data_IF_428416603159
#
_entry.id   IF_428416603159
#
_cell.length_a   1.000
_cell.length_b   1.000
_cell.length_c   1.000
_cell.angle_alpha   90.00
_cell.angle_beta   90.00
_cell.angle_gamma   90.00
#
_symmetry.space_group_name_H-M   'P 1'
#
loop_
_entity.id
_entity.type
_entity.pdbx_description
1 polymer ?
#
# COMPACT_ATOMS: atom_id res chain seq x y z
N UNK A 1 -7.51 -13.50 0.10
CA UNK A 1 -7.73 -12.59 -0.75
C UNK A 1 -6.99 -12.62 -1.68
N UNK A 2 -6.79 -12.21 -2.63
CA UNK A 2 -6.16 -12.38 -4.06
C UNK A 2 -5.65 -10.85 -4.24
N UNK A 3 -4.38 -10.29 -4.63
CA UNK A 3 -4.02 -9.06 -5.05
C UNK A 3 -5.04 -8.22 -5.82
N UNK A 4 -5.34 -9.14 -6.77
CA UNK A 4 -6.48 -8.56 -7.67
C UNK A 4 -7.78 -8.42 -6.70
N UNK A 5 -8.06 -8.96 -6.14
CA UNK A 5 -9.44 -8.88 -5.42
C UNK A 5 -9.30 -7.80 -4.78
N UNK A 6 -7.97 -7.46 -3.67
CA UNK A 6 -7.84 -6.26 -2.95
C UNK A 6 -7.77 -5.30 -3.84
N UNK A 7 -6.96 -5.83 -5.16
CA UNK A 7 -6.86 -3.98 -6.14
C UNK A 7 -8.41 -3.48 -6.49
N UNK A 8 -9.24 -4.60 -6.88
CA UNK A 8 -10.50 -4.21 -7.03
C UNK A 8 -11.33 -3.25 -5.48
N UNK A 9 -10.95 -3.61 -4.58
CA UNK A 9 -12.20 -2.93 -3.12
C UNK A 9 -11.39 -2.45 -3.07
N UNK A 10 -10.35 -1.50 -3.36
CA UNK A 10 -9.15 -0.48 -3.30
C UNK A 10 -9.84 0.81 -4.41
N UNK A 11 -10.08 0.03 -5.93
CA UNK A 11 -10.94 1.10 -7.03
C UNK A 11 -12.21 1.38 -6.04
N UNK A 12 -12.95 0.46 -5.99
CA UNK A 12 -14.19 0.78 -5.30
C UNK A 12 -14.10 1.45 -3.91
N UNK A 13 -13.67 1.66 -3.32
CA UNK A 13 -13.64 2.19 -2.26
C UNK A 13 -13.00 3.78 -2.16
N UNK A 14 -12.62 3.92 -3.40
CA UNK A 14 -11.26 5.19 -4.02
C UNK A 14 -12.46 6.01 -4.75
N UNK A 15 -13.37 5.27 -5.74
CA UNK A 15 -14.50 6.12 -5.98
C UNK A 15 -15.49 6.62 -5.06
N UNK A 16 -15.82 5.49 -4.39
CA UNK A 16 -16.95 5.83 -2.89
C UNK A 16 -16.44 7.03 -2.57
N UNK A 17 -14.95 7.68 -1.80
CA UNK A 17 -14.71 8.51 -1.36
C UNK A 17 -14.10 9.84 -1.92
N UNK A 18 -14.28 9.50 -3.40
CA UNK A 18 -13.68 10.45 -4.45
C UNK A 18 -12.75 10.85 -4.51
N UNK A 19 -11.77 9.78 -4.10
CA UNK A 19 -10.14 10.08 -4.32
C UNK A 19 -9.76 9.23 -5.74
N UNK A 20 -10.57 8.72 -6.49
CA UNK A 20 -9.88 8.66 -8.01
C UNK A 20 -9.95 10.07 -8.32
N UNK A 21 -10.66 11.27 -8.43
CA UNK A 21 -10.06 12.53 -9.05
C UNK A 21 -8.92 12.76 -8.44
N UNK A 22 -8.29 12.22 -7.38
CA UNK A 22 -6.69 13.18 -7.20
C UNK A 22 -5.58 13.00 -8.56
N UNK A 23 -4.75 13.60 -8.56
CA UNK A 23 -3.55 13.52 -9.51
C UNK A 23 -2.95 12.30 -9.13
N UNK A 24 -1.73 11.73 -9.73
CA UNK A 24 -1.04 11.06 -9.23
C UNK A 24 -0.03 11.69 -8.74
N UNK A 25 0.36 12.69 -8.74
CA UNK A 25 1.19 13.43 -7.64
C UNK A 25 0.43 13.48 -6.38
N UNK A 26 -0.27 14.09 -6.19
CA UNK A 26 -1.19 13.60 -5.09
C UNK A 26 -1.36 12.53 -4.68
N UNK A 27 -1.62 11.49 -4.84
CA UNK A 27 -1.63 10.27 -4.73
C UNK A 27 -0.26 9.65 -4.48
N UNK A 28 0.95 10.00 -4.99
CA UNK A 28 2.33 9.75 -4.66
C UNK A 28 2.57 10.54 -2.91
N UNK A 29 1.96 11.77 -3.06
CA UNK A 29 2.35 12.40 -1.81
C UNK A 29 1.55 11.83 -0.90
N UNK A 30 0.18 11.36 -0.84
CA UNK A 30 -0.49 10.96 0.06
C UNK A 30 0.22 9.43 0.41
N UNK A 31 0.52 8.88 -0.66
CA UNK A 31 1.73 7.28 0.23
C UNK A 31 2.83 7.77 0.68
N UNK A 32 3.14 8.93 0.67
CA UNK A 32 4.60 9.56 1.61
C UNK A 32 3.64 10.07 2.89
N UNK A 33 2.88 10.40 3.13
CA UNK A 33 2.19 10.26 4.21
C UNK A 33 2.02 9.52 4.86
N UNK A 34 1.25 8.36 4.40
CA UNK A 34 1.28 7.12 5.39
C UNK A 34 2.60 6.28 5.66
N UNK A 35 3.59 6.08 4.61
CA UNK A 35 4.91 6.19 4.81
C UNK A 35 5.54 6.75 6.14
N UNK A 36 5.23 7.56 6.49
CA UNK A 36 5.72 9.01 7.31
C UNK A 36 5.18 8.24 8.32
N UNK A 37 3.76 8.04 8.66
CA UNK A 37 2.72 7.80 9.62
C UNK A 37 3.33 6.34 10.58
N UNK A 38 3.53 6.01 9.61
CA UNK A 38 3.90 3.84 9.78
C UNK A 38 5.92 4.43 10.40
N UNK A 39 6.62 5.14 9.76
CA UNK A 39 7.91 5.19 10.73
C UNK A 39 7.89 5.88 11.64
N UNK A 40 6.64 6.81 11.99
CA UNK A 40 6.52 7.55 13.49
C UNK A 40 6.14 6.13 14.70
N UNK A 41 5.08 5.07 13.86
CA UNK A 41 4.67 4.50 14.87
C UNK A 41 6.06 3.95 15.01
N UNK A 42 6.71 3.27 14.22
CA UNK A 42 8.00 1.83 14.24
C UNK A 42 8.97 3.05 15.32
N UNK A 43 9.03 4.00 15.19
CA UNK A 43 9.98 4.70 16.04
C UNK A 43 9.58 5.06 17.20
N UNK A 44 8.71 5.08 17.49
CA UNK A 44 7.98 5.67 18.86
C UNK A 44 7.41 3.84 19.60
N UNK A 45 7.79 2.97 18.56
CA UNK A 45 7.38 1.73 19.43
C UNK A 45 8.32 1.38 20.75
N UNK A 46 7.08 0.76 21.70
CA UNK A 46 7.80 0.24 22.82
C UNK A 46 7.02 -1.50 22.57
N UNK A 47 7.54 -2.10 23.75
CA UNK A 47 7.42 -3.56 24.15
C UNK A 47 5.79 -3.75 24.05
N UNK A 48 4.99 -2.75 24.44
CA UNK A 48 3.28 -3.09 24.70
C UNK A 48 2.84 -3.32 23.34
N UNK A 49 1.49 -4.29 23.45
CA UNK A 49 0.53 -4.55 22.73
C UNK A 49 0.09 -3.68 21.83
N UNK A 50 -0.34 -2.58 22.62
CA UNK A 50 -0.66 -1.86 21.58
C UNK A 50 -0.09 -0.86 20.63
N UNK A 51 1.41 -0.88 20.51
CA UNK A 51 1.86 -0.65 19.17
C UNK A 51 2.20 -1.68 18.40
N UNK A 52 2.04 -2.54 18.62
CA UNK A 52 1.72 -3.44 17.38
C UNK A 52 0.54 -3.33 16.59
N UNK A 53 -0.60 -3.14 17.51
CA UNK A 53 -1.32 -2.33 16.50
C UNK A 53 -2.13 -1.28 16.02
N UNK A 54 -1.44 -0.47 16.12
CA UNK A 54 -0.93 0.94 15.70
C UNK A 54 -0.04 0.66 14.36
N UNK A 55 0.91 -0.10 14.47
CA UNK A 55 1.91 -0.42 13.23
C UNK A 55 0.88 -0.95 12.47
N UNK A 56 0.05 -1.77 12.59
CA UNK A 56 -0.42 -2.90 11.81
C UNK A 56 -1.63 -2.22 10.70
N UNK A 57 -1.72 -1.23 11.68
CA UNK A 57 -2.69 -0.04 10.97
C UNK A 57 -2.05 1.24 9.74
N UNK A 58 -1.14 1.04 10.27
CA UNK A 58 -0.38 2.12 9.71
C UNK A 58 0.62 1.30 7.88
N UNK A 59 0.74 0.10 8.34
CA UNK A 59 1.42 -1.00 7.37
C UNK A 59 0.15 -1.21 6.66
N UNK A 60 -1.06 -1.26 6.76
CA UNK A 60 -1.99 -1.30 6.00
C UNK A 60 -2.58 0.07 5.30
N UNK A 61 -2.77 1.16 5.61
CA UNK A 61 -2.37 2.31 5.38
C UNK A 61 -1.36 3.05 4.26
N UNK A 62 -0.09 1.80 4.34
CA UNK A 62 0.38 2.14 3.06
C UNK A 62 0.38 0.64 2.08
N UNK A 63 0.10 -0.02 1.80
CA UNK A 63 -0.68 -1.27 1.53
C UNK A 63 -1.57 -0.92 0.79
N UNK A 64 -2.74 -0.15 0.95
CA UNK A 64 -3.75 0.62 0.58
C UNK A 64 -3.46 1.65 -0.44
N UNK A 65 -2.78 2.36 0.15
CA UNK A 65 -1.78 3.78 -0.86
C UNK A 65 -1.06 3.40 -2.01
N UNK A 66 -0.31 2.01 -2.20
CA UNK A 66 0.04 1.36 -3.46
C UNK A 66 -0.53 1.12 -4.11
N UNK A 67 -1.91 -0.22 -3.55
CA UNK A 67 -2.64 -0.29 -4.31
C UNK A 67 -3.91 0.76 -4.87
N UNK A 68 -3.72 2.01 -4.72
CA UNK A 68 -4.56 2.69 -5.32
C UNK A 68 -3.60 3.46 -6.30
N UNK A 69 -2.86 3.77 -6.06
CA UNK A 69 -1.67 4.21 -7.19
C UNK A 69 -1.16 3.61 -7.75
N UNK A 70 -1.51 2.25 -8.18
CA UNK A 70 -0.89 1.49 -8.89
C UNK A 70 -2.40 1.68 -10.06
N UNK A 71 -3.29 0.94 -9.07
CA UNK A 71 -5.17 1.51 -9.72
C UNK A 71 -4.87 2.46 -10.71
N UNK A 72 -4.61 3.86 -10.11
CA UNK A 72 -4.62 4.80 -11.08
C UNK A 72 -3.64 5.17 -12.17
N UNK A 73 -2.67 4.24 -11.68
CA UNK A 73 -1.78 3.99 -13.21
C UNK A 73 -1.94 2.97 -14.54
N UNK A 74 -2.62 2.39 -13.83
CA UNK A 74 -3.45 0.87 -14.52
C UNK A 74 -2.25 -0.01 -14.93
N UNK A 75 -2.05 -0.15 -12.90
CA UNK A 75 -1.08 -1.13 -13.06
C UNK A 75 -1.47 -2.40 -12.55
N UNK A 76 -1.95 -3.89 -12.66
CA UNK A 76 -1.91 -5.01 -12.20
C UNK A 76 -1.06 -5.58 -11.64
N UNK A 77 -0.94 -5.00 -9.82
CA UNK A 77 -0.20 -5.75 -9.14
C UNK A 77 0.50 -7.32 -9.02
N UNK A 78 -0.63 -8.05 -9.34
CA UNK A 78 -0.48 -9.41 -9.46
C UNK A 78 0.31 -9.62 -10.20
N UNK A 79 0.15 -9.00 -11.37
CA UNK A 79 1.19 -9.17 -12.52
C UNK A 79 2.55 -9.28 -12.34
N UNK A 80 2.56 -7.59 -11.54
CA UNK A 80 3.73 -7.34 -11.55
C UNK A 80 4.66 -8.13 -9.84
N UNK A 81 3.72 -8.77 -9.46
CA UNK A 81 4.05 -9.78 -8.59
C UNK A 81 4.61 -11.12 -9.24
N UNK A 82 4.18 -11.53 -10.02
CA UNK A 82 4.61 -13.21 -10.58
C UNK A 82 6.06 -12.37 -11.18
N UNK A 83 5.87 -11.49 -12.22
CA UNK A 83 7.31 -11.05 -12.83
C UNK A 83 8.56 -11.19 -11.75
N UNK A 84 8.05 -10.13 -10.56
CA UNK A 84 8.99 -10.06 -9.81
C UNK A 84 9.63 -11.37 -9.25
N UNK A 85 8.51 -11.81 -8.82
CA UNK A 85 8.82 -13.33 -8.29
C UNK A 85 9.76 -14.52 -9.12
N UNK A 86 9.55 -14.18 -10.55
CA UNK A 86 10.72 -14.83 -11.52
C UNK A 86 12.10 -14.36 -11.53
N UNK A 87 12.12 -12.85 -11.48
CA UNK A 87 13.68 -12.57 -11.36
C UNK A 87 14.11 -12.72 -10.10
N UNK A 88 13.15 -12.74 -8.51
CA UNK A 88 13.63 -13.25 -7.50
C UNK A 88 14.72 -14.36 -7.14
N UNK A 89 14.21 -15.34 -8.17
CA UNK A 89 14.27 -17.22 -8.09
C UNK A 89 15.93 -17.38 -8.14
N UNK A 90 16.44 -16.01 -9.11
CA UNK A 90 17.58 -16.64 -9.50
C UNK A 90 18.59 -15.21 -8.75
N UNK A 91 18.26 -14.59 -7.60
CA UNK A 91 18.68 -13.98 -7.08
C UNK A 91 19.53 -14.60 -6.04
N UNK A 92 20.95 -14.82 -5.73
CA UNK A 92 21.85 -14.60 -4.61
C UNK A 92 21.82 -13.16 -3.31
N UNK A 93 21.18 -13.44 -2.14
CA UNK A 93 20.47 -12.22 -1.15
C UNK A 93 22.42 -12.40 -0.44
#
# INVERSE_FOLDING_TARGET
MKLSEFQQYVANFSEEKGFQNTTIEMRTMYLMEELGELAEAIVKRNEDKNTNREIGLEMFDVIWNVCDLANKLEIDLEEAFQEKMKINRDREW
#
